data_IF_203474515123
#
_entry.id   IF_203474515123
#
_cell.length_a   1.000
_cell.length_b   1.000
_cell.length_c   1.000
_cell.angle_alpha   90.00
_cell.angle_beta   90.00
_cell.angle_gamma   90.00
#
_symmetry.space_group_name_H-M   'P 1'
#
loop_
_entity.id
_entity.type
_entity.pdbx_description
1 polymer ?
#
# COMPACT_ATOMS: atom_id res chain seq x y z
N UNK A 1 14.77 25.32 -42.79
CA UNK A 1 14.35 23.68 -42.75
C UNK A 1 12.72 23.54 -41.78
N UNK A 2 12.35 22.66 -42.84
CA UNK A 2 10.80 22.21 -42.37
C UNK A 2 11.09 21.21 -41.99
N UNK A 3 10.89 21.16 -40.58
CA UNK A 3 10.55 19.60 -40.33
C UNK A 3 9.48 18.56 -40.41
N UNK A 4 9.43 17.91 -40.77
CA UNK A 4 7.73 16.91 -40.78
C UNK A 4 7.25 17.02 -39.71
N UNK A 5 5.57 16.58 -40.04
CA UNK A 5 4.83 16.94 -38.99
C UNK A 5 5.34 15.53 -38.30
N UNK A 6 5.88 14.36 -38.57
CA UNK A 6 5.99 13.06 -38.31
C UNK A 6 7.13 13.30 -37.07
N UNK A 7 8.28 13.88 -37.74
CA UNK A 7 9.12 14.48 -36.58
C UNK A 7 8.92 15.19 -35.22
N UNK A 8 8.13 15.78 -35.76
CA UNK A 8 7.51 16.67 -34.57
C UNK A 8 6.66 16.08 -34.05
N UNK A 9 5.43 15.49 -34.41
CA UNK A 9 4.50 14.45 -33.34
C UNK A 9 5.78 13.35 -32.89
N UNK A 10 6.34 12.76 -33.47
CA UNK A 10 7.62 12.21 -32.44
C UNK A 10 8.56 12.52 -31.18
N UNK A 11 9.27 13.94 -31.47
CA UNK A 11 9.22 14.44 -30.13
C UNK A 11 8.40 15.02 -29.53
N UNK A 12 7.37 15.90 -29.67
CA UNK A 12 6.17 16.11 -28.62
C UNK A 12 5.89 14.77 -27.91
N UNK A 13 5.85 13.75 -28.95
CA UNK A 13 5.11 12.19 -27.29
C UNK A 13 6.46 11.20 -27.15
N UNK A 14 7.14 11.37 -27.46
CA UNK A 14 8.72 11.46 -26.72
C UNK A 14 8.75 12.20 -25.72
N UNK A 15 8.85 13.32 -25.72
CA UNK A 15 8.64 14.61 -24.34
C UNK A 15 7.90 14.37 -23.58
N UNK A 16 6.90 13.92 -24.07
CA UNK A 16 5.43 14.19 -22.99
C UNK A 16 5.43 12.21 -22.53
N UNK A 17 6.08 11.31 -22.63
CA UNK A 17 6.22 10.30 -22.15
C UNK A 17 7.29 9.88 -21.06
N UNK A 18 8.46 10.89 -21.87
CA UNK A 18 9.67 10.40 -21.15
C UNK A 18 9.17 11.87 -19.46
N UNK A 19 8.41 12.60 -19.34
CA UNK A 19 8.44 13.65 -18.66
C UNK A 19 7.18 13.14 -17.97
N UNK A 20 6.38 12.44 -18.32
CA UNK A 20 5.07 11.83 -17.56
C UNK A 20 5.78 11.38 -16.19
N UNK A 21 6.36 10.14 -16.49
CA UNK A 21 6.94 9.74 -14.74
C UNK A 21 7.65 10.94 -13.63
N UNK A 22 8.27 11.59 -14.23
CA UNK A 22 9.25 12.70 -13.54
C UNK A 22 8.03 14.07 -13.04
N UNK A 23 6.98 14.18 -13.92
CA UNK A 23 6.08 15.51 -13.15
C UNK A 23 4.84 14.31 -12.28
N UNK A 24 4.72 13.01 -12.47
CA UNK A 24 3.53 12.82 -11.76
C UNK A 24 3.67 12.22 -10.59
N UNK A 25 3.19 12.50 -9.49
CA UNK A 25 3.00 12.07 -8.41
C UNK A 25 3.21 10.77 -8.04
N UNK A 26 4.25 9.97 -7.47
CA UNK A 26 4.04 8.53 -6.96
C UNK A 26 2.53 8.25 -6.41
N UNK A 27 1.60 7.75 -6.82
CA UNK A 27 0.53 7.27 -6.02
C UNK A 27 1.10 6.84 -4.26
N UNK A 28 0.62 7.74 -3.27
CA UNK A 28 1.44 7.64 -2.02
C UNK A 28 0.40 6.06 -1.48
N UNK A 29 0.85 4.72 -1.16
CA UNK A 29 0.13 3.98 -0.29
C UNK A 29 -0.45 4.74 0.57
N UNK A 30 -1.45 4.32 0.65
CA UNK A 30 -2.33 5.01 1.63
C UNK A 30 -1.79 3.57 2.88
N UNK A 31 -1.91 4.21 4.19
CA UNK A 31 -1.21 3.53 5.24
C UNK A 31 -2.52 2.54 5.76
N UNK A 32 -2.31 1.50 5.95
CA UNK A 32 -3.24 0.38 6.08
C UNK A 32 -2.89 -0.28 7.69
N UNK A 33 -4.15 -1.02 8.18
CA UNK A 33 -3.83 -1.46 9.39
C UNK A 33 -4.00 -2.97 8.60
N UNK A 34 -3.57 -4.00 9.04
CA UNK A 34 -3.11 -5.38 9.02
C UNK A 34 -3.57 -6.04 10.27
N UNK A 35 -5.00 -6.75 10.66
CA UNK A 35 -5.35 -7.34 11.83
C UNK A 35 -4.91 -8.74 11.74
N UNK A 36 -3.97 -9.48 12.30
CA UNK A 36 -3.99 -11.09 12.64
C UNK A 36 -4.50 -11.40 14.01
N UNK A 37 -5.23 -12.46 14.44
CA UNK A 37 -6.03 -12.85 15.69
C UNK A 37 -5.70 -13.86 16.00
N UNK A 38 -5.06 -14.53 17.17
CA UNK A 38 -4.33 -15.82 17.09
C UNK A 38 -5.26 -16.21 18.46
N UNK A 39 -5.26 -17.69 19.14
CA UNK A 39 -5.56 -18.44 20.24
C UNK A 39 -4.31 -18.01 21.05
N UNK A 40 -4.52 -17.11 21.97
CA UNK A 40 -3.55 -17.15 23.13
C UNK A 40 -3.17 -18.43 23.81
N UNK A 41 -1.79 -18.90 23.51
CA UNK A 41 -1.20 -20.10 23.83
C UNK A 41 -1.44 -20.05 25.78
N UNK A 42 -1.56 -21.55 25.76
CA UNK A 42 -1.92 -21.86 26.98
C UNK A 42 -0.55 -21.59 28.37
N UNK A 43 0.08 -21.62 28.13
CA UNK A 43 1.71 -21.63 28.48
C UNK A 43 2.33 -20.64 29.15
N UNK A 44 1.20 -19.53 28.77
CA UNK A 44 1.83 -17.80 29.71
C UNK A 44 0.13 -17.57 30.12
N UNK A 45 0.76 -17.17 31.24
CA UNK A 45 -0.13 -15.94 32.17
C UNK A 45 -0.51 -14.62 31.45
N UNK A 46 -1.50 -14.78 30.76
CA UNK A 46 -1.94 -14.08 29.12
C UNK A 46 -2.92 -13.47 30.42
N UNK A 47 -3.15 -12.01 29.73
CA UNK A 47 -4.59 -11.37 31.16
C UNK A 47 -5.29 -10.67 29.76
N UNK A 48 -6.54 -10.55 30.15
CA UNK A 48 -7.34 -9.82 29.31
C UNK A 48 -6.88 -8.08 29.28
N UNK A 49 -6.19 -7.48 27.99
CA UNK A 49 -6.32 -5.95 27.75
C UNK A 49 -7.96 -5.72 27.81
N UNK A 50 -8.46 -6.24 26.62
CA UNK A 50 -9.73 -5.87 26.24
C UNK A 50 -10.91 -6.84 26.92
N UNK A 51 -11.97 -6.65 27.06
CA UNK A 51 -13.25 -7.83 27.04
C UNK A 51 -13.86 -7.47 25.59
N UNK A 52 -14.57 -8.25 24.64
CA UNK A 52 -14.48 -8.39 23.58
C UNK A 52 -15.66 -7.96 23.46
N UNK A 53 -16.47 -7.63 24.81
CA UNK A 53 -17.90 -7.39 25.28
C UNK A 53 -18.37 -5.96 24.90
N UNK A 54 -16.84 -5.62 25.37
CA UNK A 54 -16.75 -3.97 25.59
C UNK A 54 -16.07 -3.43 24.24
N UNK A 55 -15.86 -4.15 23.11
CA UNK A 55 -15.42 -3.55 22.09
C UNK A 55 -16.73 -2.85 20.99
N UNK A 56 -16.28 -1.67 20.57
CA UNK A 56 -17.24 -1.13 19.28
C UNK A 56 -17.82 -2.26 18.32
N UNK A 57 -18.95 -2.11 17.80
CA UNK A 57 -19.14 -3.38 16.90
C UNK A 57 -18.60 -3.32 16.02
N UNK A 58 -17.77 -2.09 14.96
CA UNK A 58 -17.13 -2.22 13.85
C UNK A 58 -15.59 -2.99 14.43
N UNK A 59 -14.79 -3.05 15.76
CA UNK A 59 -13.93 -3.48 16.07
C UNK A 59 -14.07 -5.25 16.10
N UNK A 60 -15.61 -5.27 16.82
CA UNK A 60 -16.03 -7.18 16.62
C UNK A 60 -15.68 -7.30 15.77
N UNK A 61 -16.81 -6.89 14.51
CA UNK A 61 -16.81 -7.47 13.13
C UNK A 61 -15.22 -7.49 12.32
N UNK A 62 -14.02 -6.59 12.76
CA UNK A 62 -12.59 -6.83 12.57
C UNK A 62 -11.95 -7.49 12.76
N UNK A 63 -12.47 -7.93 14.05
CA UNK A 63 -11.76 -8.71 14.76
C UNK A 63 -12.13 -10.16 14.70
N UNK A 64 -13.44 -10.54 14.03
CA UNK A 64 -14.24 -11.64 14.11
C UNK A 64 -13.62 -11.84 12.75
N UNK A 65 -13.33 -11.23 11.72
CA UNK A 65 -13.27 -11.43 10.05
C UNK A 65 -11.42 -11.89 10.35
N UNK A 66 -11.20 -11.53 11.14
CA UNK A 66 -9.45 -11.35 11.36
C UNK A 66 -9.30 -13.04 12.02
N UNK A 67 -10.32 -13.46 12.98
CA UNK A 67 -9.99 -14.50 13.23
C UNK A 67 -10.43 -15.30 12.51
N UNK A 68 -11.63 -15.35 11.84
CA UNK A 68 -12.06 -16.53 10.66
C UNK A 68 -11.06 -16.42 9.82
N UNK A 69 -10.10 -15.44 8.86
CA UNK A 69 -9.38 -15.53 7.90
C UNK A 69 -8.26 -14.86 8.37
N UNK A 70 -7.22 -15.00 9.23
CA UNK A 70 -6.24 -14.97 9.75
C UNK A 70 -5.68 -13.78 9.68
N UNK A 71 -5.96 -12.98 8.60
CA UNK A 71 -5.51 -11.55 8.84
C UNK A 71 -6.42 -11.14 7.59
N UNK A 72 -6.86 -9.61 8.33
CA UNK A 72 -7.67 -9.06 7.58
C UNK A 72 -7.07 -7.60 7.46
N UNK A 73 -7.19 -6.44 6.00
CA UNK A 73 -6.28 -5.32 6.06
C UNK A 73 -7.56 -4.32 5.60
N UNK A 74 -7.57 -3.17 6.57
CA UNK A 74 -7.96 -2.23 6.39
C UNK A 74 -7.32 -0.78 5.89
N UNK A 75 -8.15 0.49 5.11
CA UNK A 75 -7.03 1.44 5.33
C UNK A 75 -7.11 2.11 7.15
N UNK A 76 -6.18 2.60 7.39
CA UNK A 76 -5.68 2.95 8.76
C UNK A 76 -6.64 4.31 9.67
N UNK A 77 -7.38 4.88 8.71
CA UNK A 77 -8.14 5.94 8.61
C UNK A 77 -9.37 5.36 8.95
N UNK A 78 -9.91 4.21 8.53
CA UNK A 78 -11.00 3.16 8.76
C UNK A 78 -11.28 2.48 9.78
N UNK A 79 -10.05 2.52 10.03
CA UNK A 79 -9.35 1.01 11.70
C UNK A 79 -10.36 1.66 12.50
N UNK A 80 -11.47 0.83 13.14
CA UNK A 80 -11.83 1.06 14.34
C UNK A 80 -10.99 1.01 15.85
N UNK A 81 -11.30 1.99 16.88
CA UNK A 81 -10.40 1.67 18.04
C UNK A 81 -11.00 0.04 18.97
N UNK A 82 -9.83 -0.34 19.41
CA UNK A 82 -8.63 0.12 19.80
C UNK A 82 -7.42 -0.29 18.84
N UNK A 83 -7.91 -0.91 18.09
CA UNK A 83 -6.57 -1.46 16.92
C UNK A 83 -6.21 -0.08 16.11
N UNK A 84 -6.58 0.81 15.62
CA UNK A 84 -5.97 2.23 14.98
C UNK A 84 -5.14 2.62 16.07
N UNK A 85 -5.33 2.98 17.33
CA UNK A 85 -4.04 3.13 18.32
C UNK A 85 -3.05 2.40 18.66
N UNK A 86 -3.23 1.23 18.53
CA UNK A 86 -2.29 0.66 18.94
C UNK A 86 -1.36 0.28 17.69
N UNK A 87 -1.99 0.40 16.42
CA UNK A 87 -1.16 0.14 15.02
C UNK A 87 -0.02 1.77 14.93
N UNK A 88 -1.00 2.95 15.45
CA UNK A 88 0.03 3.68 15.54
C UNK A 88 0.98 3.92 16.10
N UNK A 89 0.95 3.05 17.88
CA UNK A 89 2.08 3.20 19.24
C UNK A 89 2.95 2.17 18.55
N UNK A 90 2.86 0.62 18.02
CA UNK A 90 3.81 -0.06 17.72
C UNK A 90 4.69 0.07 16.65
N UNK A 91 5.86 0.91 17.07
CA UNK A 91 6.45 0.74 16.32
C UNK A 91 6.80 -0.42 15.48
N UNK A 92 6.94 -0.75 14.42
CA UNK A 92 7.14 -1.67 12.97
C UNK A 92 8.27 -2.87 13.67
N UNK A 93 9.11 -2.60 14.61
CA UNK A 93 9.83 -3.68 14.69
C UNK A 93 9.63 -4.63 16.24
N UNK A 94 8.38 -4.09 17.13
CA UNK A 94 7.75 -4.55 18.37
C UNK A 94 6.17 -4.88 17.77
N UNK A 95 6.04 -5.95 17.30
CA UNK A 95 4.17 -6.17 17.38
C UNK A 95 4.10 -6.34 18.30
N UNK A 96 3.29 -5.43 19.62
CA UNK A 96 2.67 -5.69 20.25
C UNK A 96 1.29 -5.98 20.00
N UNK A 97 0.84 -6.82 21.02
CA UNK A 97 -0.09 -7.80 20.81
C UNK A 97 -1.42 -7.28 22.05
N UNK A 98 -2.36 -6.88 21.46
CA UNK A 98 -3.74 -6.83 22.45
C UNK A 98 -4.32 -7.99 23.33
N UNK A 99 -4.60 -8.67 24.60
CA UNK A 99 -5.09 -9.90 24.72
C UNK A 99 -6.36 -9.63 24.49
N UNK A 100 -7.43 -9.91 23.65
CA UNK A 100 -8.55 -10.00 23.96
C UNK A 100 -9.51 -11.53 24.98
N UNK A 101 -10.26 -11.08 25.46
CA UNK A 101 -10.96 -12.00 26.32
C UNK A 101 -12.32 -12.53 25.42
N UNK A 102 -12.64 -13.66 24.84
CA UNK A 102 -13.88 -14.18 24.37
C UNK A 102 -14.37 -15.06 24.54
N UNK A 103 -15.83 -15.51 25.32
CA UNK A 103 -16.28 -16.88 25.29
C UNK A 103 -15.39 -17.83 26.01
N UNK A 104 -14.90 -17.27 27.20
CA UNK A 104 -13.57 -18.00 28.19
C UNK A 104 -12.71 -18.26 27.82
N UNK A 105 -12.11 -17.75 26.62
CA UNK A 105 -10.49 -17.67 25.44
C UNK A 105 -10.14 -16.61 25.86
N UNK A 106 -8.87 -16.30 25.42
CA UNK A 106 -7.79 -15.46 25.44
C UNK A 106 -7.30 -15.23 24.06
N UNK A 107 -7.32 -14.39 23.26
CA UNK A 107 -6.75 -14.31 21.61
C UNK A 107 -5.97 -12.92 21.98
N UNK A 108 -4.66 -13.27 20.94
CA UNK A 108 -3.92 -12.14 20.85
C UNK A 108 -4.19 -11.61 19.40
N UNK A 109 -4.39 -10.25 19.14
CA UNK A 109 -4.76 -9.72 18.51
C UNK A 109 -3.27 -8.67 18.06
N UNK A 110 -3.16 -8.57 17.04
CA UNK A 110 -1.88 -8.07 16.23
C UNK A 110 -1.77 -6.92 15.76
N UNK A 111 -2.58 -6.06 15.78
CA UNK A 111 -2.68 -4.87 14.92
C UNK A 111 -1.79 -4.34 14.07
N UNK A 112 -0.74 -4.21 13.15
CA UNK A 112 0.35 -3.55 12.26
C UNK A 112 0.21 -2.58 11.15
N UNK A 113 0.61 -1.40 11.19
CA UNK A 113 0.60 -0.65 10.42
C UNK A 113 1.78 -1.24 9.22
N UNK A 114 0.90 -1.17 8.08
CA UNK A 114 1.77 -1.41 7.42
C UNK A 114 1.42 -0.49 5.98
N UNK A 115 2.63 -0.14 5.37
CA UNK A 115 2.93 0.63 3.92
C UNK A 115 2.97 -0.37 2.55
N UNK A 116 1.76 -0.37 2.26
CA UNK A 116 1.85 -1.25 0.88
C UNK A 116 2.81 -0.71 -0.28
N UNK A 117 3.72 -1.94 -0.73
CA UNK A 117 4.19 -1.69 -1.71
C UNK A 117 3.67 -1.23 -3.17
N UNK A 118 4.44 -0.01 -3.46
CA UNK A 118 3.86 0.77 -4.54
C UNK A 118 3.82 -0.43 -5.76
N UNK A 119 2.01 0.03 -6.58
CA UNK A 119 1.60 -0.91 -7.31
C UNK A 119 2.85 -1.63 -8.83
N UNK A 120 2.84 -2.68 -8.55
CA UNK A 120 3.52 -3.14 -9.79
C UNK A 120 2.90 -2.82 -11.24
N UNK A 121 1.65 -2.49 -11.62
CA UNK A 121 1.27 -1.88 -12.58
C UNK A 121 1.75 -0.53 -13.38
N UNK A 122 1.84 0.20 -11.97
CA UNK A 122 2.01 1.72 -11.86
C UNK A 122 3.74 1.86 -12.24
N UNK A 123 4.39 0.99 -11.52
CA UNK A 123 5.95 0.79 -11.68
C UNK A 123 6.06 0.22 -13.13
N UNK A 124 5.57 -0.19 -13.69
CA UNK A 124 5.31 -0.43 -15.29
C UNK A 124 5.27 0.33 -16.10
N UNK A 125 3.90 0.89 -15.74
CA UNK A 125 3.25 1.98 -17.04
C UNK A 125 4.68 2.97 -16.73
N UNK A 126 5.23 3.59 -15.82
CA UNK A 126 6.27 4.16 -15.66
C UNK A 126 7.42 4.44 -16.36
N UNK A 127 8.28 3.02 -16.18
CA UNK A 127 8.97 2.39 -16.99
C UNK A 127 8.62 2.10 -18.37
N UNK A 128 7.74 1.62 -18.77
CA UNK A 128 7.17 1.81 -20.11
C UNK A 128 6.72 3.07 -20.71
N UNK A 129 6.55 4.28 -20.31
CA UNK A 129 6.69 5.27 -20.61
C UNK A 129 7.65 6.00 -20.85
N UNK A 130 8.40 5.71 -20.03
CA UNK A 130 10.02 6.14 -20.09
C UNK A 130 10.67 6.02 -21.18
N UNK A 131 11.02 4.32 -20.94
CA UNK A 131 11.65 3.32 -22.84
C UNK A 131 10.68 4.03 -23.69
N UNK A 132 9.54 4.43 -23.93
CA UNK A 132 8.76 4.32 -24.88
C UNK A 132 9.35 6.08 -25.34
N UNK A 133 9.21 6.81 -24.25
CA UNK A 133 10.13 8.02 -24.66
C UNK A 133 11.00 8.15 -25.05
N UNK A 134 12.19 7.58 -24.51
CA UNK A 134 13.49 7.84 -24.98
C UNK A 134 13.46 6.90 -26.69
N UNK A 135 12.98 5.61 -26.93
CA UNK A 135 12.85 5.48 -28.37
C UNK A 135 12.34 6.34 -29.51
N UNK A 136 11.33 7.08 -29.02
CA UNK A 136 10.62 8.45 -29.51
C UNK A 136 11.40 8.97 -29.76
N UNK A 137 12.16 9.96 -28.65
CA UNK A 137 12.79 10.94 -28.61
C UNK A 137 14.57 10.37 -29.70
N UNK A 138 14.87 9.20 -29.49
CA UNK A 138 16.02 8.68 -30.45
C UNK A 138 15.55 8.61 -31.93
N UNK A 139 14.48 8.10 -32.19
CA UNK A 139 14.09 8.34 -33.79
C UNK A 139 13.93 9.75 -34.42
N UNK A 140 12.96 10.76 -33.51
CA UNK A 140 12.79 12.01 -34.00
C UNK A 140 14.23 12.91 -34.01
N UNK A 141 15.31 12.43 -33.21
CA UNK A 141 16.11 13.16 -33.47
C UNK A 141 17.11 12.98 -34.23
N UNK A 142 17.24 11.12 -34.71
CA UNK A 142 18.11 10.67 -35.78
C UNK A 142 17.29 11.29 -37.02
N UNK A 143 15.98 11.21 -37.40
CA UNK A 143 15.54 11.72 -38.51
C UNK A 143 15.80 13.08 -38.43
N UNK A 144 15.78 14.15 -37.73
CA UNK A 144 15.68 15.38 -38.00
C UNK A 144 17.25 15.71 -38.11
N UNK A 145 18.26 15.30 -37.83
CA UNK A 145 19.47 15.22 -38.08
C UNK A 145 19.67 14.93 -39.58
N UNK A 146 19.04 13.66 -39.94
CA UNK A 146 19.53 13.04 -41.32
C UNK A 146 18.48 13.73 -42.07
N UNK A 147 17.62 14.36 -41.70
CA UNK A 147 16.96 15.59 -43.16
C UNK A 147 17.45 16.86 -43.36
N UNK A 148 18.77 17.25 -43.04
CA UNK A 148 19.72 17.81 -43.76
C UNK A 148 20.17 17.04 -44.49
#
# INVERSE_FOLDING_TARGET
MRLSLRVAAALLVGTALFAFPLVSPVPTPSEQLELEVDVAPDDRNYRADHDYQSLSADAKALFDEAKSDGIVTVPLSEAPEPWATQANESERLTASSDVVARDGDLYLAFPMRTLPSPSPVHLLARIGSLAAGVAALAYGGYRAVNAT
#
